data_IF_615934766939
#
_entry.id   IF_615934766939
#
_cell.length_a   1.000
_cell.length_b   1.000
_cell.length_c   1.000
_cell.angle_alpha   90.00
_cell.angle_beta   90.00
_cell.angle_gamma   90.00
#
_symmetry.space_group_name_H-M   'P 1'
#
loop_
_entity.id
_entity.type
_entity.pdbx_description
1 polymer ?
#
# COMPACT_ATOMS: atom_id res chain seq x y z
N UNK A 1 2.06 5.84 11.25
CA UNK A 1 1.50 5.09 10.53
C UNK A 1 0.06 5.40 10.40
N UNK A 2 -0.47 7.08 10.83
CA UNK A 2 -1.95 6.84 10.91
C UNK A 2 -2.84 6.75 9.80
N UNK A 3 -2.05 7.26 8.89
CA UNK A 3 -3.29 7.23 7.84
C UNK A 3 -3.78 6.03 6.78
N UNK A 4 -2.59 4.81 7.68
CA UNK A 4 -2.90 3.77 7.23
C UNK A 4 -4.51 3.02 7.71
N UNK A 5 -5.00 3.64 8.54
CA UNK A 5 -6.63 2.89 9.35
C UNK A 5 -7.42 4.31 8.76
N UNK A 6 -7.36 5.22 7.86
CA UNK A 6 -8.43 5.72 7.72
C UNK A 6 -9.75 5.27 7.43
N UNK A 7 -10.68 5.79 8.41
CA UNK A 7 -11.89 5.18 8.25
C UNK A 7 -12.76 5.46 6.91
N UNK A 8 -13.92 5.03 6.29
CA UNK A 8 -14.42 5.11 4.93
C UNK A 8 -15.25 6.16 5.26
N UNK A 9 -16.38 6.16 6.29
CA UNK A 9 -16.77 7.19 6.24
C UNK A 9 -16.66 8.80 6.21
N UNK A 10 -14.86 8.71 6.59
CA UNK A 10 -14.05 10.14 7.34
C UNK A 10 -13.13 10.33 5.68
N UNK A 11 -13.01 9.46 5.11
CA UNK A 11 -12.12 9.37 3.93
C UNK A 11 -11.99 10.27 2.86
N UNK A 12 -12.97 10.66 2.66
CA UNK A 12 -13.79 11.60 1.54
C UNK A 12 -12.97 13.02 2.27
N UNK A 13 -13.40 13.33 3.34
CA UNK A 13 -13.24 14.58 3.96
C UNK A 13 -11.85 14.51 4.51
N UNK A 14 -11.66 13.86 5.02
CA UNK A 14 -10.02 13.60 5.20
C UNK A 14 -8.79 14.42 4.33
N UNK A 15 -9.40 13.75 2.89
CA UNK A 15 -8.68 13.82 1.70
C UNK A 15 -8.75 15.29 1.35
N UNK A 16 -9.82 15.84 1.30
CA UNK A 16 -10.09 16.96 0.58
C UNK A 16 -9.95 18.19 1.98
N UNK A 17 -9.79 17.74 3.04
CA UNK A 17 -9.18 18.84 4.62
C UNK A 17 -7.74 18.83 3.95
N UNK A 18 -7.07 17.80 3.95
CA UNK A 18 -5.51 17.47 3.34
C UNK A 18 -5.32 17.98 2.47
N UNK A 19 -5.70 17.61 1.43
CA UNK A 19 -5.33 18.75 0.50
C UNK A 19 -5.60 20.29 0.32
N UNK A 20 -6.88 21.00 1.24
CA UNK A 20 -6.98 21.80 1.19
C UNK A 20 -5.99 22.77 1.99
N UNK A 21 -5.55 21.75 3.33
CA UNK A 21 -4.38 22.46 3.85
C UNK A 21 -2.82 22.50 3.98
N UNK A 22 -2.69 21.13 3.09
CA UNK A 22 -1.07 21.05 1.72
C UNK A 22 -1.39 22.62 1.38
N UNK A 23 -2.44 23.07 0.73
CA UNK A 23 -2.09 24.24 -0.59
C UNK A 23 -1.76 25.44 -0.08
N UNK A 24 -2.61 25.38 1.09
CA UNK A 24 -2.73 26.44 2.14
C UNK A 24 -1.46 27.03 2.86
N UNK A 25 -0.62 25.69 3.05
CA UNK A 25 0.75 26.02 3.78
C UNK A 25 1.82 25.47 3.10
N UNK A 26 1.67 25.23 1.33
CA UNK A 26 2.67 25.49 0.44
C UNK A 26 3.52 23.69 1.20
N UNK A 27 2.34 22.67 1.13
CA UNK A 27 3.70 21.86 1.61
C UNK A 27 3.00 20.53 0.56
N UNK A 28 3.97 19.56 0.56
CA UNK A 28 3.63 18.64 -0.43
C UNK A 28 3.93 17.10 0.02
N UNK A 29 2.89 16.79 0.78
CA UNK A 29 2.73 15.79 2.02
C UNK A 29 1.64 14.80 1.07
N UNK A 30 1.04 13.78 1.24
CA UNK A 30 0.69 12.65 0.69
C UNK A 30 0.38 11.92 1.55
N UNK A 31 -0.72 11.34 1.67
CA UNK A 31 -1.44 10.26 2.45
C UNK A 31 -1.96 9.03 0.85
N UNK A 32 -1.57 8.13 1.58
CA UNK A 32 -1.66 7.07 0.46
C UNK A 32 -2.65 5.92 1.49
N UNK A 33 -3.74 5.39 0.91
CA UNK A 33 -4.27 4.79 0.86
C UNK A 33 -3.90 3.06 1.13
N UNK A 34 -4.28 2.56 1.88
CA UNK A 34 -3.17 1.45 2.34
C UNK A 34 -4.49 -0.21 2.13
N UNK A 35 -4.36 -1.40 1.62
CA UNK A 35 -5.01 -2.28 1.54
C UNK A 35 -4.38 -3.41 2.58
N UNK A 36 -5.31 -3.73 3.05
CA UNK A 36 -4.98 -4.99 4.10
C UNK A 36 -6.12 -6.30 3.56
N UNK A 37 -6.09 -7.56 4.18
CA UNK A 37 -7.02 -8.36 3.97
C UNK A 37 -6.31 -10.06 4.31
N UNK A 38 -4.73 -9.71 5.31
CA UNK A 38 -4.35 -10.52 5.51
C UNK A 38 -4.06 -12.00 4.82
N UNK A 39 -4.16 -12.98 4.76
CA UNK A 39 -3.73 -14.39 3.88
C UNK A 39 -5.15 -14.98 3.02
N UNK A 40 -5.93 -13.61 2.59
CA UNK A 40 -7.29 -13.82 2.10
C UNK A 40 -6.66 -13.26 0.85
N UNK A 41 -7.30 -14.14 -0.23
CA UNK A 41 -7.19 -13.42 -1.31
C UNK A 41 -8.70 -12.16 -1.84
N UNK A 42 -9.83 -13.11 -1.38
CA UNK A 42 -10.69 -11.88 -1.86
C UNK A 42 -11.09 -10.79 -0.98
N UNK A 43 -10.36 -11.29 0.31
CA UNK A 43 -10.68 -9.71 1.32
C UNK A 43 -10.07 -8.57 0.59
N UNK A 44 -8.36 -8.94 -0.01
CA UNK A 44 -7.59 -8.23 -0.48
C UNK A 44 -7.70 -7.35 -1.63
N UNK A 45 -8.51 -8.82 -2.43
CA UNK A 45 -8.96 -7.47 -3.55
C UNK A 45 -9.99 -6.35 -3.35
N UNK A 46 -11.60 -6.69 -2.00
CA UNK A 46 -12.16 -6.10 -1.98
C UNK A 46 -11.50 -5.07 -1.09
N UNK A 47 -10.79 -5.17 -0.50
CA UNK A 47 -9.87 -3.96 0.34
C UNK A 47 -9.05 -3.15 -0.97
N UNK A 48 -9.06 -3.57 -1.96
CA UNK A 48 -8.00 -2.89 -3.00
C UNK A 48 -8.89 -1.98 -3.57
N UNK A 49 -10.14 -3.11 -4.25
CA UNK A 49 -11.38 -2.21 -4.47
C UNK A 49 -12.04 -1.12 -4.09
N UNK A 50 -12.24 -1.24 -2.80
CA UNK A 50 -12.81 -0.04 -1.83
C UNK A 50 -11.60 0.73 -1.64
N UNK A 51 -10.46 0.67 -1.26
CA UNK A 51 -9.49 1.57 -1.21
C UNK A 51 -9.20 2.48 -2.57
N UNK A 52 -9.18 2.04 -3.95
CA UNK A 52 -9.21 2.91 -5.01
C UNK A 52 -10.76 3.48 -5.45
N UNK A 53 -11.47 3.38 -4.35
CA UNK A 53 -12.77 3.83 -5.08
C UNK A 53 -12.89 5.18 -4.23
N UNK A 54 -12.30 5.02 -3.04
CA UNK A 54 -12.13 6.23 -2.34
C UNK A 54 -10.75 7.51 -2.77
N UNK A 55 -9.99 6.91 -3.72
CA UNK A 55 -9.14 7.52 -4.34
C UNK A 55 -7.99 8.05 -3.50
N UNK A 56 -6.70 7.86 -3.76
CA UNK A 56 -5.64 8.37 -3.27
C UNK A 56 -4.12 8.43 -4.48
N UNK A 57 -3.35 9.32 -3.81
CA UNK A 57 -2.30 9.56 -4.74
C UNK A 57 -1.58 8.50 -4.94
N UNK A 58 -1.64 7.47 -3.96
CA UNK A 58 -0.65 6.60 -4.30
C UNK A 58 -1.54 5.49 -3.43
N UNK A 59 -0.78 4.43 -3.18
CA UNK A 59 -1.41 3.04 -2.45
C UNK A 59 -0.31 2.24 -1.81
N UNK A 60 -0.46 1.70 -0.71
CA UNK A 60 0.28 0.76 -0.19
C UNK A 60 -0.03 -0.66 0.31
N UNK A 61 0.48 -1.80 -0.20
CA UNK A 61 0.21 -3.00 0.58
C UNK A 61 0.81 -3.53 2.28
N UNK A 62 -0.22 -3.42 3.09
CA UNK A 62 0.11 -3.81 4.27
C UNK A 62 -0.08 -5.03 5.05
N UNK A 63 -0.01 -5.98 5.72
CA UNK A 63 -0.30 -6.77 6.65
C UNK A 63 0.44 -8.20 5.61
N UNK A 64 1.52 -8.19 5.36
CA UNK A 64 2.25 -8.99 4.77
C UNK A 64 3.38 -9.47 5.51
N UNK A 65 4.21 -10.21 4.87
CA UNK A 65 6.17 -10.37 5.28
C UNK A 65 6.06 -10.06 7.07
N UNK A 66 5.05 -10.68 7.76
CA UNK A 66 4.63 -11.70 9.24
C UNK A 66 4.83 -12.36 9.70
N UNK A 67 5.85 -13.52 8.98
CA UNK A 67 5.74 -14.91 9.08
C UNK A 67 5.20 -15.90 8.20
N UNK A 68 4.41 -15.10 7.31
CA UNK A 68 4.14 -16.02 6.03
C UNK A 68 5.08 -16.81 5.58
N UNK A 69 4.74 -17.57 4.64
CA UNK A 69 5.89 -19.01 3.51
C UNK A 69 6.06 -17.31 2.44
N UNK A 70 7.21 -17.21 1.70
CA UNK A 70 7.29 -16.25 0.64
C UNK A 70 6.55 -16.13 -0.24
N UNK A 71 5.80 -17.70 -0.87
CA UNK A 71 5.48 -17.91 -1.74
C UNK A 71 3.84 -17.37 -1.74
N UNK A 72 3.37 -17.51 -0.95
CA UNK A 72 1.99 -17.09 -0.50
C UNK A 72 2.04 -15.33 -0.23
N UNK A 73 3.09 -14.99 0.07
CA UNK A 73 3.58 -13.35 0.00
C UNK A 73 3.41 -12.92 -1.12
N UNK A 74 3.71 -13.74 -2.04
CA UNK A 74 4.18 -13.18 -3.44
C UNK A 74 2.31 -13.35 -4.15
N UNK A 75 1.69 -14.42 -3.74
CA UNK A 75 0.57 -14.28 -4.22
C UNK A 75 -0.44 -13.58 -3.88
N UNK A 76 -0.43 -13.16 -2.66
CA UNK A 76 -1.35 -11.84 -2.05
C UNK A 76 -0.81 -10.20 -2.51
N UNK A 77 0.15 -10.28 -3.06
CA UNK A 77 0.40 -9.70 -3.72
C UNK A 77 0.29 -9.19 -5.28
N UNK A 78 0.04 -10.33 -5.82
CA UNK A 78 -0.60 -10.35 -6.67
C UNK A 78 -2.13 -9.81 -6.99
N UNK A 79 -2.65 -10.61 -5.64
CA UNK A 79 -4.18 -10.33 -5.98
C UNK A 79 -4.58 -9.16 -5.34
N UNK A 80 -3.47 -8.26 -4.46
CA UNK A 80 -4.00 -6.82 -4.29
C UNK A 80 -3.51 -5.75 -5.86
N UNK A 81 -2.30 -5.95 -5.99
CA UNK A 81 -1.66 -5.05 -7.20
C UNK A 81 -2.12 -5.05 -8.26
N UNK A 82 -3.04 -6.05 -8.77
CA UNK A 82 -3.65 -5.90 -10.15
C UNK A 82 -5.00 -5.49 -9.90
N UNK A 83 -5.26 -4.83 -8.84
CA UNK A 83 -6.59 -3.59 -8.64
C UNK A 83 -6.23 -2.74 -8.33
N UNK A 84 -4.95 -1.93 -8.30
CA UNK A 84 -4.10 -0.72 -7.88
C UNK A 84 -4.28 -0.07 -9.51
N UNK A 85 -4.24 1.42 -9.55
CA UNK A 85 -3.77 1.90 -10.95
C UNK A 85 -2.54 1.98 -11.08
N UNK A 86 -2.24 1.66 -12.15
CA UNK A 86 -0.86 1.67 -12.68
C UNK A 86 -0.01 2.70 -12.65
N UNK A 87 -0.83 4.36 -12.61
CA UNK A 87 -0.46 5.37 -12.53
C UNK A 87 -0.30 5.93 -11.48
N UNK A 88 -0.47 5.40 -10.58
CA UNK A 88 -0.14 5.70 -8.80
C UNK A 88 1.13 4.88 -8.41
N UNK A 89 1.72 5.63 -7.83
CA UNK A 89 2.87 4.75 -6.68
C UNK A 89 2.09 3.43 -6.09
N UNK A 90 2.94 2.33 -5.75
CA UNK A 90 2.53 1.16 -5.36
C UNK A 90 3.49 0.62 -4.51
N UNK A 91 3.26 1.03 -3.39
CA UNK A 91 4.22 0.84 -1.85
C UNK A 91 4.03 -0.71 -1.52
N UNK A 92 4.81 -1.31 -1.21
CA UNK A 92 4.99 -2.77 -0.15
C UNK A 92 5.63 -2.69 0.95
N UNK A 93 5.00 -2.41 1.89
CA UNK A 93 5.42 -2.69 3.23
C UNK A 93 6.08 -3.68 4.42
N UNK A 94 7.14 -3.52 4.89
CA UNK A 94 7.99 -4.41 5.17
C UNK A 94 8.85 -5.62 4.49
N UNK A 95 9.26 -5.25 3.36
CA UNK A 95 10.37 -6.41 2.26
C UNK A 95 11.51 -6.54 2.66
N UNK A 96 11.98 -7.46 2.10
CA UNK A 96 13.36 -8.10 2.95
C UNK A 96 14.08 -8.29 2.25
N UNK A 97 14.57 -9.14 1.08
CA UNK A 97 16.33 -9.52 0.63
C UNK A 97 15.72 -9.00 -0.55
N UNK A 98 17.42 -8.65 -1.11
CA UNK A 98 17.31 -8.64 -2.64
C UNK A 98 16.61 -9.27 -3.25
N UNK A 99 16.24 -10.49 -3.25
CA UNK A 99 15.56 -11.35 -4.27
C UNK A 99 14.13 -11.01 -4.28
N UNK A 100 13.50 -10.55 -2.79
CA UNK A 100 12.28 -10.40 -2.61
C UNK A 100 12.01 -9.17 -3.55
N UNK A 101 13.11 -7.86 -3.41
CA UNK A 101 12.63 -6.84 -4.16
C UNK A 101 12.65 -6.59 -5.13
N UNK A 102 13.78 -7.93 -6.03
CA UNK A 102 13.66 -7.81 -7.84
C UNK A 102 12.02 -8.46 -7.85
N UNK A 103 11.75 -9.30 -7.51
CA UNK A 103 10.44 -9.95 -7.44
C UNK A 103 9.12 -9.20 -7.68
N UNK A 104 9.29 -8.16 -6.45
CA UNK A 104 8.54 -7.36 -6.26
C UNK A 104 8.05 -6.44 -7.14
N UNK A 105 9.48 -5.89 -7.60
CA UNK A 105 9.36 -4.85 -9.10
C UNK A 105 8.93 -5.43 -10.46
N UNK A 106 9.02 -6.77 -10.25
CA UNK A 106 8.51 -7.77 -11.53
C UNK A 106 6.95 -7.86 -11.53
N UNK A 107 6.37 -7.49 -10.26
CA UNK A 107 5.24 -7.70 -9.90
C UNK A 107 4.32 -6.22 -10.05
N UNK A 108 5.04 -5.01 -10.52
CA UNK A 108 4.48 -4.00 -10.76
C UNK A 108 4.83 -2.96 -8.94
N UNK A 109 5.09 -3.42 -8.31
CA UNK A 109 5.71 -2.71 -7.38
C UNK A 109 6.90 -1.55 -7.35
N UNK A 110 6.14 -0.43 -6.68
CA UNK A 110 7.00 1.04 -7.31
C UNK A 110 8.37 1.14 -6.08
N UNK A 111 7.44 0.79 -4.95
CA UNK A 111 8.30 1.63 -3.49
C UNK A 111 8.18 0.62 -2.35
N UNK A 112 9.73 0.53 -1.73
CA UNK A 112 9.81 -0.92 -0.81
C UNK A 112 10.31 -0.42 0.29
N UNK A 113 9.92 -0.59 1.82
CA UNK A 113 11.18 -0.46 2.65
C UNK A 113 11.61 -1.68 3.38
N UNK A 114 12.60 -2.22 3.82
CA UNK A 114 13.45 -3.15 4.62
C UNK A 114 14.10 -2.46 6.01
N UNK A 115 14.66 -3.57 7.02
CA UNK A 115 15.13 -3.31 7.84
C UNK A 115 16.37 -4.10 7.80
N UNK A 116 17.07 -5.10 6.98
CA UNK A 116 17.47 -5.98 6.61
C UNK A 116 19.23 -5.18 6.53
N UNK A 117 18.77 -4.23 5.45
CA UNK A 117 19.91 -3.42 5.18
C UNK A 117 20.55 -3.54 6.33
N UNK A 118 20.16 -2.32 7.30
CA UNK A 118 20.24 -2.12 8.75
C UNK A 118 21.03 -2.95 9.79
N UNK A 119 20.32 -4.37 9.71
CA UNK A 119 20.63 -5.20 10.69
C UNK A 119 21.64 -6.40 10.29
N UNK A 120 21.23 -6.44 9.08
CA UNK A 120 22.32 -7.58 8.58
C UNK A 120 23.90 -7.03 8.51
#
# INVERSE_FOLDING_TARGET
MLGMTIQRRDADQEREAESASLETQGHTQTLFGIVQGGMFPDLRRESAQRTVEIGFPGYAIGGLSVGEPRPMTYEMVDNAIRYLPEDKPRYLMGVGTPEEIVHYVTQGVDMMDCVLPTRA
#
